data_IF_030317522314
#
_entry.id   IF_030317522314
#
_cell.length_a   1.000
_cell.length_b   1.000
_cell.length_c   1.000
_cell.angle_alpha   90.00
_cell.angle_beta   90.00
_cell.angle_gamma   90.00
#
_symmetry.space_group_name_H-M   'P 1'
#
loop_
_entity.id
_entity.type
_entity.pdbx_description
1 polymer ?
#
# COMPACT_ATOMS: atom_id res chain seq x y z
N UNK A 1 -13.38 6.72 17.06
CA UNK A 1 -12.53 6.59 15.65
C UNK A 1 -11.33 7.45 15.80
N UNK A 2 -9.79 7.18 15.84
CA UNK A 2 -9.10 8.49 15.81
C UNK A 2 -8.92 9.10 14.28
N UNK A 3 -9.17 10.44 14.56
CA UNK A 3 -9.33 11.50 13.74
C UNK A 3 -8.07 11.67 12.61
N UNK A 4 -6.80 11.35 13.46
CA UNK A 4 -5.87 11.63 12.77
C UNK A 4 -5.15 10.40 12.08
N UNK A 5 -5.93 8.93 12.29
CA UNK A 5 -6.01 7.96 11.50
C UNK A 5 -6.84 8.29 10.54
N UNK A 6 -8.43 8.46 10.53
CA UNK A 6 -9.12 8.80 9.45
C UNK A 6 -8.40 9.67 8.36
N UNK A 7 -8.02 10.64 9.14
CA UNK A 7 -7.68 11.79 7.99
C UNK A 7 -6.96 11.15 7.17
N UNK A 8 -5.43 10.04 7.89
CA UNK A 8 -4.25 9.61 7.29
C UNK A 8 -5.14 8.20 5.91
N UNK A 9 -6.36 7.77 6.57
CA UNK A 9 -6.67 6.76 5.72
C UNK A 9 -7.00 7.30 4.20
N UNK A 10 -7.83 8.68 4.53
CA UNK A 10 -7.93 9.21 3.10
C UNK A 10 -7.19 9.96 2.26
N UNK A 11 -6.08 10.47 3.19
CA UNK A 11 -4.91 10.57 2.30
C UNK A 11 -4.43 9.41 1.42
N UNK A 12 -4.00 8.57 2.20
CA UNK A 12 -3.48 7.34 1.52
C UNK A 12 -4.21 6.54 0.42
N UNK A 13 -6.06 6.79 0.56
CA UNK A 13 -7.16 6.17 -0.27
C UNK A 13 -6.77 7.71 -1.85
N UNK A 14 -6.76 8.75 -1.76
CA UNK A 14 -6.09 9.31 -2.50
C UNK A 14 -5.05 9.44 -3.24
N UNK A 15 -4.11 9.07 -2.47
CA UNK A 15 -2.79 8.80 -3.08
C UNK A 15 -2.85 7.62 -3.95
N UNK A 16 -3.32 6.16 -3.78
CA UNK A 16 -3.61 5.57 -4.41
C UNK A 16 -4.57 5.40 -5.51
N UNK A 17 -5.67 6.21 -5.50
CA UNK A 17 -6.68 6.59 -6.64
C UNK A 17 -5.19 7.61 -7.50
N UNK A 18 -4.46 8.58 -7.44
CA UNK A 18 -3.59 9.29 -8.40
C UNK A 18 -2.93 7.89 -8.69
N UNK A 19 -1.95 7.13 -8.40
CA UNK A 19 -1.02 6.10 -9.00
C UNK A 19 -2.25 5.13 -9.77
N UNK A 20 -3.02 5.00 -9.42
CA UNK A 20 -4.00 4.51 -10.30
C UNK A 20 -4.29 4.76 -11.81
N UNK A 21 -4.53 6.27 -11.55
CA UNK A 21 -4.71 7.27 -12.78
C UNK A 21 -3.70 7.03 -13.46
N UNK A 22 -2.53 8.02 -12.87
CA UNK A 22 -1.02 7.67 -13.56
C UNK A 22 -0.90 6.24 -14.53
N UNK A 23 -1.02 5.39 -13.98
CA UNK A 23 -0.52 3.71 -14.24
C UNK A 23 -1.28 3.83 -15.49
N UNK A 24 -2.61 4.16 -15.78
CA UNK A 24 -3.51 3.94 -16.50
C UNK A 24 -3.31 5.05 -17.70
N UNK A 25 -2.98 6.14 -17.79
CA UNK A 25 -2.63 7.31 -18.53
C UNK A 25 -1.12 6.59 -19.29
N UNK A 26 -0.15 6.57 -18.31
CA UNK A 26 0.96 5.75 -19.18
C UNK A 26 0.84 4.48 -19.87
N UNK A 27 0.05 3.42 -19.15
CA UNK A 27 -0.63 2.59 -19.95
C UNK A 27 -0.80 3.04 -21.89
N UNK A 28 -1.77 4.13 -21.34
CA UNK A 28 -2.61 4.27 -23.09
C UNK A 28 -1.47 5.39 -23.12
N UNK A 29 -0.59 6.23 -23.16
CA UNK A 29 0.53 6.49 -24.41
C UNK A 29 1.68 5.84 -24.59
N UNK A 30 1.70 4.90 -24.19
CA UNK A 30 2.45 3.84 -24.37
C UNK A 30 1.92 2.74 -26.08
N UNK A 31 0.69 2.96 -25.95
CA UNK A 31 0.24 2.20 -27.15
C UNK A 31 -1.04 3.03 -28.43
N UNK A 32 -0.72 4.49 -27.94
CA UNK A 32 -1.00 5.62 -28.69
C UNK A 32 -0.39 5.78 -29.76
N UNK A 33 -1.31 6.00 -31.62
CA UNK A 33 -0.12 6.28 -32.35
C UNK A 33 -0.40 7.87 -32.78
N UNK A 34 -0.99 8.10 -32.12
CA UNK A 34 -1.58 9.93 -32.39
C UNK A 34 -0.74 10.63 -31.28
N UNK A 35 0.26 11.55 -32.12
CA UNK A 35 1.22 12.42 -31.91
C UNK A 35 0.53 13.55 -30.22
N UNK A 36 -0.71 14.27 -31.03
CA UNK A 36 -1.52 14.91 -30.18
C UNK A 36 -2.06 14.83 -28.65
N UNK A 37 -2.29 13.09 -29.02
CA UNK A 37 -3.05 12.71 -27.90
C UNK A 37 -2.16 12.29 -26.54
N UNK A 38 -0.85 11.68 -27.30
CA UNK A 38 0.43 11.44 -26.68
C UNK A 38 0.75 12.58 -25.67
N UNK A 39 0.98 13.98 -26.77
CA UNK A 39 0.71 14.83 -25.61
C UNK A 39 0.06 15.45 -24.57
N UNK A 40 -1.36 15.68 -24.88
CA UNK A 40 -1.95 15.90 -23.63
C UNK A 40 -1.98 14.96 -22.81
N UNK A 41 -1.93 13.72 -22.99
CA UNK A 41 -1.54 12.36 -21.60
C UNK A 41 -0.58 12.68 -20.99
N UNK A 42 0.68 13.23 -21.79
CA UNK A 42 1.99 13.34 -21.30
C UNK A 42 1.18 14.80 -20.28
N UNK A 43 0.79 16.20 -20.63
CA UNK A 43 0.11 17.21 -19.63
C UNK A 43 -0.46 16.30 -18.44
N UNK A 44 -1.38 15.79 -18.93
CA UNK A 44 -2.07 15.18 -17.54
C UNK A 44 -1.43 14.46 -16.51
N UNK A 45 -0.50 13.40 -17.32
CA UNK A 45 0.61 12.71 -16.20
C UNK A 45 1.32 13.93 -15.61
N UNK A 46 1.88 14.79 -15.71
CA UNK A 46 2.82 15.57 -15.02
C UNK A 46 2.14 16.73 -13.96
N UNK A 47 0.54 16.66 -14.03
CA UNK A 47 -0.56 17.33 -13.27
C UNK A 47 -0.71 16.71 -12.30
N UNK A 48 -0.73 14.77 -12.72
CA UNK A 48 -1.17 13.87 -11.50
C UNK A 48 -0.06 13.85 -10.54
N UNK A 49 0.83 13.88 -10.93
CA UNK A 49 2.37 13.70 -10.90
C UNK A 49 2.85 14.67 -9.48
N UNK A 50 2.54 15.94 -9.93
CA UNK A 50 2.42 17.36 -8.71
C UNK A 50 1.16 17.10 -7.76
N UNK A 51 0.40 16.95 -7.82
CA UNK A 51 -1.00 16.40 -7.04
C UNK A 51 -0.70 15.15 -6.31
N UNK A 52 0.16 14.05 -6.48
CA UNK A 52 0.95 12.77 -5.67
C UNK A 52 1.61 12.88 -5.11
N UNK A 53 2.55 14.41 -5.44
CA UNK A 53 3.88 14.90 -4.50
C UNK A 53 3.24 15.80 -3.41
N UNK A 54 2.11 16.40 -3.90
CA UNK A 54 1.32 17.17 -2.78
C UNK A 54 0.62 15.94 -1.57
N UNK A 55 -0.24 15.30 -1.82
CA UNK A 55 -1.09 14.70 -0.90
C UNK A 55 0.18 13.59 -0.20
N UNK A 56 1.18 12.90 -0.94
CA UNK A 56 2.60 12.71 -0.34
C UNK A 56 3.35 13.44 0.91
N UNK A 57 3.51 14.50 0.59
CA UNK A 57 3.78 15.95 1.54
C UNK A 57 2.89 16.18 2.93
N UNK A 58 1.34 15.35 2.45
CA UNK A 58 0.48 15.97 3.36
C UNK A 58 0.58 14.47 4.03
N UNK A 59 0.41 13.45 4.05
CA UNK A 59 1.03 12.37 5.05
C UNK A 59 2.00 12.54 5.41
N UNK A 60 3.53 12.52 4.84
CA UNK A 60 4.43 12.92 5.67
C UNK A 60 4.48 13.88 7.24
N UNK A 61 4.16 15.29 6.42
CA UNK A 61 3.63 16.03 7.40
C UNK A 61 2.65 15.77 8.77
N UNK A 62 1.63 14.59 8.42
CA UNK A 62 0.77 14.30 9.41
C UNK A 62 1.49 12.86 10.19
N UNK A 63 1.83 12.56 9.49
CA UNK A 63 2.60 11.24 10.82
C UNK A 63 4.01 11.90 11.09
N UNK A 64 4.39 12.93 10.68
CA UNK A 64 5.69 13.39 11.51
C UNK A 64 5.25 14.42 12.53
N UNK A 65 4.25 15.65 12.69
CA UNK A 65 3.57 16.08 13.39
C UNK A 65 2.65 15.61 14.44
N UNK A 66 2.20 14.51 14.29
CA UNK A 66 1.42 13.51 15.55
C UNK A 66 2.20 12.57 15.77
N UNK A 67 2.71 12.58 17.33
CA UNK A 67 3.03 11.62 18.17
C UNK A 67 3.37 10.35 18.09
N UNK A 68 1.91 10.18 18.14
CA UNK A 68 1.36 8.44 18.35
C UNK A 68 1.62 8.36 16.60
N UNK A 69 1.49 8.68 15.58
CA UNK A 69 1.46 7.85 14.73
C UNK A 69 3.31 8.19 13.75
N UNK A 70 3.99 9.10 14.69
CA UNK A 70 5.52 8.85 14.49
C UNK A 70 6.03 7.93 15.11
N UNK A 71 5.74 7.18 16.30
CA UNK A 71 5.95 6.32 16.85
C UNK A 71 6.05 5.25 16.00
N UNK A 72 4.50 5.03 15.71
CA UNK A 72 4.00 4.03 14.91
C UNK A 72 4.81 3.84 13.78
N UNK A 73 4.92 4.37 12.83
CA UNK A 73 5.61 4.76 11.86
C UNK A 73 7.05 4.42 12.07
N UNK A 74 8.02 5.19 13.62
CA UNK A 74 9.40 4.53 13.45
C UNK A 74 9.66 3.29 13.56
N UNK A 75 8.39 2.47 14.39
CA UNK A 75 8.72 1.10 14.76
C UNK A 75 8.73 0.28 13.43
N UNK A 76 7.68 0.62 12.30
CA UNK A 76 7.42 -0.15 10.98
C UNK A 76 8.61 -0.19 10.90
N UNK A 77 8.97 1.44 10.42
CA UNK A 77 10.23 1.47 9.83
C UNK A 77 11.35 0.43 10.00
N UNK A 78 11.79 0.74 11.43
CA UNK A 78 12.64 -0.46 11.91
C UNK A 78 12.84 -1.58 10.82
N UNK A 79 11.68 -2.31 11.06
CA UNK A 79 11.82 -3.36 10.00
C UNK A 79 12.13 -3.29 8.56
N UNK A 80 13.56 -4.02 7.90
CA UNK A 80 14.07 -4.16 6.68
C UNK A 80 12.57 -4.08 5.45
N UNK A 81 12.76 -3.18 4.97
CA UNK A 81 11.93 -3.55 3.34
C UNK A 81 10.79 -2.49 3.59
N UNK A 82 10.15 -1.92 5.05
CA UNK A 82 9.23 -0.70 5.20
C UNK A 82 9.84 0.62 4.83
N UNK A 83 9.50 1.44 3.57
CA UNK A 83 9.74 2.34 3.96
C UNK A 83 8.52 3.39 4.26
N UNK A 84 8.33 4.44 4.35
CA UNK A 84 7.79 5.56 4.48
C UNK A 84 5.95 5.69 4.51
N UNK A 85 5.92 4.75 2.34
CA UNK A 85 4.81 5.01 2.26
C UNK A 85 4.00 3.62 2.55
N UNK A 86 4.85 2.68 2.67
CA UNK A 86 4.74 1.13 3.41
C UNK A 86 4.06 1.57 4.61
N UNK A 87 4.85 2.13 5.22
CA UNK A 87 4.13 2.80 7.21
C UNK A 87 2.42 3.13 6.79
N UNK A 88 3.01 4.54 6.20
CA UNK A 88 1.48 4.98 6.07
C UNK A 88 0.26 4.11 5.73
N UNK A 89 0.24 3.39 5.23
CA UNK A 89 -0.46 2.34 4.51
C UNK A 89 -0.59 1.32 5.53
N UNK A 90 0.39 0.95 6.12
CA UNK A 90 -0.01 0.16 7.79
C UNK A 90 -0.84 0.63 8.93
N UNK A 91 -0.16 1.51 8.77
CA UNK A 91 -0.84 2.60 10.27
C UNK A 91 -2.42 2.79 9.53
N UNK A 92 -2.65 3.72 8.39
CA UNK A 92 -4.12 3.98 8.01
C UNK A 92 -5.06 2.89 7.81
N UNK A 93 -4.48 1.43 7.33
CA UNK A 93 -5.51 0.29 6.79
C UNK A 93 -5.18 -0.93 7.73
N UNK A 94 -4.45 -1.27 8.71
CA UNK A 94 -4.53 -2.28 9.25
C UNK A 94 -3.89 -1.66 11.13
N UNK A 95 -4.85 -0.90 11.62
CA UNK A 95 -4.80 -0.18 13.13
C UNK A 95 -4.87 -1.17 14.29
N UNK A 96 -5.42 -2.71 13.89
CA UNK A 96 -5.06 -4.13 14.88
C UNK A 96 -3.66 -4.61 14.72
N UNK A 97 -2.71 -3.70 13.94
CA UNK A 97 -1.30 -4.45 13.99
C UNK A 97 -1.02 -3.88 15.28
N UNK A 98 -0.34 -5.10 15.93
CA UNK A 98 0.46 -4.92 16.89
C UNK A 98 -0.19 -5.38 18.29
N UNK A 99 -1.88 -5.79 18.27
CA UNK A 99 -2.42 -6.42 18.76
C UNK A 99 -2.04 -7.64 18.95
N UNK A 100 -1.80 -8.80 19.61
CA UNK A 100 -1.50 -10.32 20.42
C UNK A 100 -2.04 -11.38 19.50
N UNK A 101 -3.37 -11.00 18.53
CA UNK A 101 -3.72 -12.17 18.06
C UNK A 101 -3.25 -12.04 16.63
N UNK A 102 -1.87 -12.91 16.40
CA UNK A 102 -0.98 -12.55 15.07
C UNK A 102 -1.97 -13.24 13.82
N UNK A 103 -3.05 -14.58 14.57
CA UNK A 103 -4.16 -15.29 12.85
C UNK A 103 -5.38 -14.28 13.03
N UNK A 104 -5.90 -13.51 13.60
CA UNK A 104 -6.49 -12.34 13.05
C UNK A 104 -5.85 -11.42 11.94
N UNK A 105 -4.79 -11.27 12.31
CA UNK A 105 -3.79 -9.90 11.87
C UNK A 105 -3.45 -10.42 10.42
N UNK A 106 -3.05 -11.60 10.15
CA UNK A 106 -2.82 -12.54 9.02
C UNK A 106 -4.16 -12.64 8.16
N UNK A 107 -5.16 -13.25 8.86
CA UNK A 107 -6.56 -12.95 7.97
C UNK A 107 -6.51 -11.67 7.22
N UNK A 108 -6.58 -10.45 8.17
CA UNK A 108 -6.93 -9.03 8.21
C UNK A 108 -6.10 -8.45 7.27
N UNK A 109 -4.91 -8.97 6.86
CA UNK A 109 -3.92 -8.68 6.01
C UNK A 109 -4.08 -9.54 4.56
N UNK A 110 -5.25 -10.63 4.32
CA UNK A 110 -5.64 -11.46 3.44
C UNK A 110 -3.96 -12.14 3.35
N UNK A 111 -3.40 -12.73 4.22
CA UNK A 111 -1.96 -13.46 3.88
C UNK A 111 -2.46 -14.52 4.66
N UNK A 112 -3.87 -15.09 5.12
CA UNK A 112 -3.95 -16.65 5.31
C UNK A 112 -4.54 -17.31 4.50
N UNK A 113 -3.83 -18.90 4.34
CA UNK A 113 -4.23 -19.93 3.47
C UNK A 113 -5.82 -20.19 4.10
N UNK A 114 -6.61 -20.10 3.14
CA UNK A 114 -7.80 -20.90 3.23
C UNK A 114 -8.04 -21.90 2.58
N UNK A 115 -8.59 -23.25 3.00
CA UNK A 115 -8.67 -24.60 2.83
C UNK A 115 -10.46 -24.40 1.42
N UNK A 116 -9.70 -24.56 0.29
CA UNK A 116 -10.40 -25.16 -0.43
C UNK A 116 -11.46 -26.01 -1.12
N UNK A 117 -12.08 -27.05 0.28
CA UNK A 117 -12.01 -28.85 0.66
C UNK A 117 -13.29 -28.51 -0.08
N UNK A 118 -13.60 -29.55 -0.87
CA UNK A 118 -15.20 -29.89 -1.61
C UNK A 118 -15.29 -31.53 -1.23
N UNK A 119 -16.08 -31.91 -0.48
CA UNK A 119 -16.65 -33.35 -0.17
C UNK A 119 -15.14 -34.20 -0.05
N UNK A 120 -14.92 -35.50 -0.30
CA UNK A 120 -13.74 -36.12 -0.57
C UNK A 120 -12.64 -35.32 -0.98
N UNK A 121 -12.73 -34.14 -2.04
CA UNK A 121 -10.99 -34.00 -2.67
C UNK A 121 -10.60 -32.55 -1.79
N UNK A 122 -9.51 -32.76 -1.19
CA UNK A 122 -9.06 -31.65 -0.78
C UNK A 122 -8.36 -30.92 -2.01
N UNK A 123 -8.91 -29.57 -1.71
CA UNK A 123 -8.12 -28.47 -2.52
C UNK A 123 -6.91 -27.67 -2.05
N UNK A 124 -6.22 -27.16 -3.27
CA UNK A 124 -4.71 -26.61 -2.59
C UNK A 124 -5.05 -25.55 -1.98
N UNK A 125 -4.75 -24.88 -0.68
CA UNK A 125 -5.35 -23.48 0.16
C UNK A 125 -4.36 -22.57 -1.09
N UNK A 126 -5.53 -21.65 -0.95
CA UNK A 126 -4.84 -20.11 -1.70
C UNK A 126 -5.79 -18.82 -0.41
N UNK A 127 -4.84 -18.04 -0.66
CA UNK A 127 -4.62 -16.82 -0.29
C UNK A 127 -5.71 -15.90 -1.00
N UNK A 128 -6.96 -15.59 -0.69
CA UNK A 128 -7.60 -14.78 -0.49
C UNK A 128 -8.74 -14.10 0.49
N UNK A 129 -9.58 -13.02 0.28
CA UNK A 129 -9.99 -12.28 1.27
C UNK A 129 -9.16 -11.03 1.85
N UNK A 130 -9.36 -10.48 3.09
CA UNK A 130 -8.37 -9.43 3.79
C UNK A 130 -8.92 -8.35 2.97
N UNK A 131 -7.65 -7.11 3.11
CA UNK A 131 -7.77 -5.96 2.77
C UNK A 131 -6.66 -6.06 1.90
N UNK A 132 -6.63 -6.10 -0.08
CA UNK A 132 -5.79 -5.85 -0.68
C UNK A 132 -4.34 -4.90 -0.55
N UNK A 133 -5.30 -3.63 -0.65
CA UNK A 133 -4.07 -2.69 0.12
C UNK A 133 -2.91 -3.57 1.01
N UNK A 134 -3.04 -3.74 2.19
CA UNK A 134 -2.36 -4.34 2.88
C UNK A 134 -1.37 -5.15 2.28
N UNK A 135 -2.30 -5.80 1.59
CA UNK A 135 -1.23 -7.01 1.12
C UNK A 135 -0.48 -6.93 0.19
N UNK A 136 -0.81 -6.09 -0.38
CA UNK A 136 -0.09 -5.30 -1.52
C UNK A 136 1.03 -4.28 -1.06
N UNK A 137 1.29 -3.55 0.06
CA UNK A 137 2.15 -3.17 0.71
C UNK A 137 3.32 -4.03 1.03
N UNK A 138 2.67 -5.05 1.70
CA UNK A 138 3.51 -5.95 2.89
C UNK A 138 4.07 -6.87 1.64
N UNK A 139 3.64 -7.23 0.29
CA UNK A 139 4.35 -7.96 -0.74
C UNK A 139 5.80 -6.71 -1.19
N UNK A 140 4.81 -5.48 -1.48
CA UNK A 140 6.43 -4.83 -1.75
C UNK A 140 7.58 -4.73 -0.57
N UNK A 141 7.03 -4.53 0.48
CA UNK A 141 7.93 -4.66 1.37
C UNK A 141 8.92 -5.86 1.89
N UNK A 142 8.39 -6.74 1.44
CA UNK A 142 8.96 -8.32 1.58
C UNK A 142 10.03 -8.77 0.26
N UNK A 143 9.63 -7.95 -0.70
CA UNK A 143 10.20 -7.74 -1.78
C UNK A 143 11.52 -6.54 -1.95
N UNK A 144 11.22 -5.64 -1.53
CA UNK A 144 12.74 -5.17 -1.20
C UNK A 144 13.50 -5.55 -0.16
N UNK A 145 12.87 -6.03 1.21
CA UNK A 145 13.50 -6.39 2.23
C UNK A 145 14.50 -7.98 1.57
N UNK A 146 13.62 -8.93 0.65
CA UNK A 146 14.62 -9.90 0.08
C UNK A 146 15.95 -9.65 -0.74
N UNK A 147 16.17 -8.47 -1.18
CA UNK A 147 17.28 -8.17 -1.77
C UNK A 147 17.94 -7.40 -0.86
N UNK A 148 17.46 -6.40 0.00
CA UNK A 148 18.24 -5.82 0.98
C UNK A 148 18.79 -6.37 2.33
N UNK A 149 17.97 -7.05 2.67
CA UNK A 149 18.42 -8.06 4.26
C UNK A 149 19.34 -9.44 3.74
N UNK A 150 20.30 -10.00 4.13
CA UNK A 150 21.17 -10.87 3.63
C UNK A 150 20.51 -12.49 4.66
N UNK A 151 19.58 -12.25 5.29
CA UNK A 151 18.71 -12.82 6.47
C UNK A 151 17.63 -13.63 5.25
N UNK A 152 17.44 -12.62 4.21
CA UNK A 152 16.68 -13.09 3.52
C UNK A 152 16.91 -13.67 2.57
N UNK A 153 17.66 -13.13 2.38
CA UNK A 153 18.14 -13.68 0.59
C UNK A 153 18.52 -15.26 0.63
#
# INVERSE_FOLDING_TARGET
ADPDRARLADLVARRDDLVTAMRRDKNRAGTGRDRWIAREIGLLIRELESHLEAVEAQIANLVETRERLAEEARRLRSVPGIGPAVAAVLIARLPELGLPDHRRITALAGLAPHACDSGLARGKRRIWGGRPDVRRALYLAAFVASRCDPALK
#
